data_IF_409657575832
#
_entry.id   IF_409657575832
#
_cell.length_a   1.000
_cell.length_b   1.000
_cell.length_c   1.000
_cell.angle_alpha   90.00
_cell.angle_beta   90.00
_cell.angle_gamma   90.00
#
_symmetry.space_group_name_H-M   'P 1'
#
loop_
_entity.id
_entity.type
_entity.pdbx_description
1 polymer ?
#
# COMPACT_ATOMS: atom_id res chain seq x y z
N UNK A 1 -21.37 -15.55 -11.58
CA UNK A 1 -20.59 -16.92 -12.70
C UNK A 1 -19.83 -17.50 -12.05
N UNK A 2 -19.11 -17.51 -10.57
CA UNK A 2 -18.41 -18.69 -9.95
C UNK A 2 -19.12 -20.50 -10.11
N UNK A 3 -20.11 -20.29 -9.21
CA UNK A 3 -20.95 -21.74 -8.95
C UNK A 3 -21.30 -22.45 -10.26
N UNK A 4 -21.91 -22.25 -11.25
CA UNK A 4 -22.73 -22.32 -12.69
C UNK A 4 -22.03 -22.19 -13.56
N UNK A 5 -20.61 -21.19 -13.70
CA UNK A 5 -19.86 -21.67 -15.02
C UNK A 5 -18.23 -22.16 -14.34
N UNK A 6 -17.60 -21.34 -14.02
CA UNK A 6 -16.37 -21.77 -13.70
C UNK A 6 -16.28 -23.28 -12.50
N UNK A 7 -16.77 -23.06 -11.28
CA UNK A 7 -16.69 -24.02 -10.50
C UNK A 7 -17.36 -25.55 -11.11
N UNK A 8 -18.36 -25.36 -12.02
CA UNK A 8 -19.14 -26.50 -12.72
C UNK A 8 -18.08 -26.77 -14.08
N UNK A 9 -17.75 -26.29 -15.08
CA UNK A 9 -16.70 -26.38 -16.22
C UNK A 9 -15.34 -25.82 -16.29
N UNK A 10 -14.74 -26.46 -14.85
CA UNK A 10 -13.49 -26.16 -14.68
C UNK A 10 -11.85 -25.89 -15.75
N UNK A 11 -12.30 -26.89 -16.15
CA UNK A 11 -11.61 -27.01 -17.62
C UNK A 11 -11.82 -26.65 -19.04
N UNK A 12 -13.57 -25.99 -19.08
CA UNK A 12 -14.31 -25.78 -20.14
C UNK A 12 -13.36 -24.49 -21.26
N UNK A 13 -12.43 -23.87 -20.57
CA UNK A 13 -12.22 -22.79 -21.34
C UNK A 13 -10.88 -23.15 -21.64
N UNK A 14 -10.16 -23.63 -21.27
CA UNK A 14 -9.03 -24.25 -21.52
C UNK A 14 -9.01 -25.21 -22.54
N UNK A 15 -9.88 -26.35 -22.61
CA UNK A 15 -10.43 -27.55 -23.68
C UNK A 15 -10.74 -26.40 -24.72
N UNK A 16 -11.41 -25.50 -24.93
CA UNK A 16 -12.37 -24.73 -25.50
C UNK A 16 -11.16 -23.93 -26.71
N UNK A 17 -10.39 -23.40 -25.66
CA UNK A 17 -9.58 -22.87 -26.49
C UNK A 17 -8.27 -23.93 -27.58
N UNK A 18 -7.64 -24.80 -27.25
CA UNK A 18 -7.16 -26.06 -27.86
C UNK A 18 -8.09 -26.24 -28.89
N UNK A 19 -9.74 -26.70 -28.82
CA UNK A 19 -10.44 -26.70 -30.28
C UNK A 19 -10.14 -25.82 -31.20
N UNK A 20 -10.40 -24.48 -30.96
CA UNK A 20 -10.41 -23.34 -31.75
C UNK A 20 -9.18 -22.90 -31.92
N UNK A 21 -8.08 -23.11 -31.27
CA UNK A 21 -6.33 -22.70 -32.21
C UNK A 21 -6.10 -24.16 -32.79
N UNK A 22 -6.48 -25.48 -32.64
CA UNK A 22 -6.64 -26.34 -33.57
C UNK A 22 -7.41 -26.13 -35.11
N UNK A 23 -8.71 -26.29 -34.55
CA UNK A 23 -9.36 -26.00 -35.77
C UNK A 23 -8.98 -24.87 -36.63
N UNK A 24 -8.45 -23.44 -36.28
CA UNK A 24 -8.08 -22.57 -37.08
C UNK A 24 -6.35 -22.95 -37.31
N UNK A 25 -5.17 -23.40 -36.44
CA UNK A 25 -3.80 -23.56 -37.51
C UNK A 25 -3.61 -25.24 -36.91
N UNK A 26 -4.74 -25.97 -37.13
CA UNK A 26 -4.37 -27.36 -37.95
C UNK A 26 -3.68 -27.72 -36.97
N UNK A 27 -2.25 -28.71 -36.31
CA UNK A 27 -1.23 -29.34 -35.60
C UNK A 27 -0.37 -27.86 -35.11
N UNK A 28 -0.13 -27.10 -35.91
CA UNK A 28 0.62 -25.86 -35.37
C UNK A 28 -0.14 -25.09 -34.29
N UNK A 29 -1.93 -25.33 -33.99
CA UNK A 29 -2.51 -24.79 -32.86
C UNK A 29 -1.96 -25.35 -31.82
N UNK A 30 -1.58 -26.56 -31.85
CA UNK A 30 -1.46 -27.49 -30.01
C UNK A 30 0.00 -26.62 -29.30
N UNK A 31 0.69 -25.82 -30.50
CA UNK A 31 2.04 -25.08 -30.25
C UNK A 31 1.79 -23.72 -29.58
N UNK A 32 0.79 -23.16 -30.19
CA UNK A 32 -0.22 -21.71 -30.27
C UNK A 32 -0.56 -21.96 -28.13
N UNK A 33 -1.65 -22.90 -28.50
CA UNK A 33 -1.66 -23.48 -27.10
C UNK A 33 -0.90 -23.34 -25.83
N UNK A 34 -0.41 -24.10 -26.32
CA UNK A 34 1.12 -24.76 -25.21
C UNK A 34 1.86 -23.13 -24.68
N UNK A 35 2.15 -22.28 -25.72
CA UNK A 35 2.77 -20.71 -25.43
C UNK A 35 1.31 -19.81 -24.45
N UNK A 36 0.52 -20.09 -25.16
CA UNK A 36 -0.63 -19.87 -24.54
C UNK A 36 -1.00 -20.01 -22.37
N UNK A 37 -0.93 -21.51 -22.59
CA UNK A 37 -1.26 -21.71 -20.95
C UNK A 37 -0.05 -21.99 -20.19
N UNK A 38 1.27 -21.37 -21.00
CA UNK A 38 2.69 -21.28 -20.26
C UNK A 38 3.14 -19.78 -20.14
N UNK A 39 2.34 -18.81 -20.56
CA UNK A 39 2.49 -17.57 -21.05
C UNK A 39 2.51 -16.84 -19.37
N UNK A 40 1.27 -16.93 -18.67
CA UNK A 40 0.41 -16.76 -17.07
C UNK A 40 1.39 -17.54 -16.54
N UNK A 41 1.66 -18.48 -15.85
CA UNK A 41 2.50 -18.77 -15.12
C UNK A 41 4.13 -18.23 -14.97
N UNK A 42 4.68 -17.94 -16.17
CA UNK A 42 5.65 -17.92 -16.58
C UNK A 42 6.44 -16.61 -16.44
N UNK A 43 5.40 -15.48 -17.07
CA UNK A 43 5.25 -14.61 -16.79
C UNK A 43 4.70 -13.75 -15.60
N UNK A 44 3.46 -13.88 -14.90
CA UNK A 44 3.06 -13.50 -13.37
C UNK A 44 3.84 -14.20 -12.52
N UNK A 45 3.98 -15.92 -11.95
CA UNK A 45 4.29 -15.92 -11.06
C UNK A 45 6.17 -16.29 -11.08
N UNK A 46 6.66 -15.91 -12.79
CA UNK A 46 8.00 -16.24 -12.74
C UNK A 46 8.99 -14.74 -12.55
N UNK A 47 8.22 -13.93 -13.98
CA UNK A 47 9.13 -12.45 -14.26
C UNK A 47 8.25 -11.51 -13.07
N UNK A 48 6.86 -11.47 -13.68
CA UNK A 48 6.54 -10.18 -12.53
C UNK A 48 6.47 -10.68 -10.95
N UNK A 49 6.55 -11.53 -10.40
CA UNK A 49 6.50 -11.90 -8.93
C UNK A 49 8.45 -11.76 -8.46
N UNK A 50 9.11 -12.08 -9.48
CA UNK A 50 10.54 -11.60 -9.16
C UNK A 50 10.62 -10.29 -9.66
N UNK A 51 10.41 -9.78 -10.76
CA UNK A 51 10.97 -8.48 -10.41
C UNK A 51 10.34 -7.72 -9.44
N UNK A 52 9.16 -7.90 -8.88
CA UNK A 52 8.34 -7.14 -8.01
C UNK A 52 9.00 -6.94 -6.65
N UNK A 53 9.57 -8.10 -6.88
CA UNK A 53 10.40 -8.11 -5.16
C UNK A 53 11.65 -7.43 -5.37
N UNK A 54 12.45 -7.26 -6.59
CA UNK A 54 13.51 -6.66 -7.00
C UNK A 54 13.36 -5.24 -7.17
N UNK A 55 12.44 -4.73 -7.93
CA UNK A 55 12.42 -3.29 -8.11
C UNK A 55 11.07 -2.71 -8.20
N UNK A 56 11.16 -1.49 -8.14
CA UNK A 56 9.42 -0.68 -8.47
C UNK A 56 9.98 0.46 -7.42
N UNK A 57 8.24 0.82 -7.33
CA UNK A 57 8.20 1.89 -6.33
C UNK A 57 6.99 1.42 -5.15
N UNK A 58 6.54 1.87 -3.95
CA UNK A 58 5.99 0.99 -3.14
C UNK A 58 4.80 2.41 -2.82
N UNK A 59 3.37 2.27 -2.38
CA UNK A 59 2.73 3.08 -2.08
C UNK A 59 2.50 2.69 -0.53
N UNK A 60 2.67 1.67 0.31
CA UNK A 60 2.64 1.27 1.13
C UNK A 60 4.06 0.00 2.02
N UNK A 61 4.35 0.45 3.04
CA UNK A 61 5.24 -0.07 3.76
C UNK A 61 4.89 -0.89 4.23
N UNK A 62 4.23 -2.40 3.23
CA UNK A 62 3.91 -3.58 3.74
C UNK A 62 5.60 -4.66 4.48
N UNK A 63 5.41 -5.43 5.51
CA UNK A 63 6.60 -6.52 5.63
C UNK A 63 7.31 -7.19 4.36
N UNK A 64 7.20 -7.12 3.58
CA UNK A 64 7.43 -7.78 2.44
C UNK A 64 8.34 -6.78 1.46
N UNK A 65 9.02 -7.63 0.28
CA UNK A 65 10.05 -6.81 -0.32
C UNK A 65 9.28 -6.58 -1.64
N UNK A 66 7.45 -6.26 -1.71
CA UNK A 66 6.88 -6.67 -3.43
C UNK A 66 6.63 -5.10 -3.16
N UNK A 67 7.00 -4.72 -4.38
CA UNK A 67 7.15 -3.43 -5.08
C UNK A 67 5.87 -3.40 -6.84
N UNK A 68 5.58 -2.27 -6.47
CA UNK A 68 4.58 -1.92 -8.14
C UNK A 68 5.52 -1.95 -8.97
N UNK A 69 5.88 -2.29 -10.17
CA UNK A 69 6.96 -2.64 -10.92
C UNK A 69 6.63 -0.93 -12.30
N UNK A 70 5.36 -1.02 -12.32
CA UNK A 70 4.62 -0.06 -13.53
C UNK A 70 3.54 0.41 -13.19
N UNK A 71 2.77 1.55 -13.21
CA UNK A 71 1.91 1.92 -13.21
C UNK A 71 0.47 1.44 -14.06
N UNK A 72 1.16 0.99 -15.34
CA UNK A 72 0.15 0.17 -16.28
C UNK A 72 -0.03 -1.04 -15.78
N UNK A 73 -0.92 -1.09 -15.22
CA UNK A 73 -1.39 -2.98 -15.12
C UNK A 73 -1.69 -3.56 -16.19
N UNK A 74 -1.55 -3.30 -17.23
CA UNK A 74 -2.24 -4.23 -18.41
C UNK A 74 -1.35 -5.43 -19.24
N UNK A 75 0.01 -5.81 -18.35
CA UNK A 75 0.40 -7.06 -19.15
C UNK A 75 0.16 -8.40 -18.84
N UNK A 76 -0.50 -8.20 -17.16
CA UNK A 76 -1.26 -9.54 -16.50
C UNK A 76 -2.14 -9.20 -15.84
N UNK A 77 -3.12 -7.89 -16.02
CA UNK A 77 -4.18 -8.20 -15.75
C UNK A 77 -4.14 -7.09 -14.30
N UNK A 78 -2.98 -6.21 -13.54
CA UNK A 78 -2.94 -5.77 -12.51
C UNK A 78 -1.85 -5.65 -11.75
N UNK A 79 -1.64 -7.43 -11.95
CA UNK A 79 -0.46 -7.80 -10.48
C UNK A 79 0.38 -7.52 -11.03
N UNK A 80 1.00 -6.35 -11.68
CA UNK A 80 2.34 -5.13 -11.83
C UNK A 80 1.94 -4.55 -10.81
N UNK A 81 1.06 -3.93 -10.31
CA UNK A 81 0.45 -3.76 -8.89
C UNK A 81 0.88 -3.98 -7.64
N UNK A 82 1.96 -5.06 -7.57
CA UNK A 82 2.07 -5.88 -6.20
C UNK A 82 2.21 -5.44 -5.12
N UNK A 83 2.54 -4.15 -4.90
CA UNK A 83 2.62 -3.56 -3.44
C UNK A 83 1.29 -3.57 -3.00
N UNK A 84 0.68 -3.20 -4.01
CA UNK A 84 -0.82 -2.96 -3.31
C UNK A 84 -1.55 -4.19 -3.23
N UNK A 85 -1.41 -4.77 -4.01
CA UNK A 85 -1.98 -6.25 -3.78
C UNK A 85 -1.80 -6.76 -2.30
N UNK A 86 -0.30 -6.99 -2.14
CA UNK A 86 0.08 -7.51 -0.62
C UNK A 86 0.16 -6.34 0.41
N UNK A 87 -0.67 -5.63 0.29
CA UNK A 87 -0.66 -4.28 1.24
C UNK A 87 -2.68 -4.81 1.61
N UNK A 88 -3.32 -4.77 0.53
CA UNK A 88 -4.70 -4.98 0.90
C UNK A 88 -5.16 -6.52 -0.30
N UNK A 89 -4.70 -7.72 0.24
CA UNK A 89 -4.94 -8.88 -0.41
C UNK A 89 -6.18 -9.37 -0.91
N UNK A 90 -6.75 -9.16 0.12
CA UNK A 90 -8.43 -9.16 -0.11
C UNK A 90 -9.67 -8.31 -1.07
N UNK A 91 -8.68 -7.52 -1.69
CA UNK A 91 -9.06 -6.57 -2.12
C UNK A 91 -9.40 -6.53 -3.50
N UNK A 92 -10.66 -6.50 -4.03
CA UNK A 92 -10.97 -6.83 -5.81
C UNK A 92 -10.10 -5.95 -6.48
N UNK A 93 -9.51 -4.36 -6.58
CA UNK A 93 -8.92 -3.86 -7.10
C UNK A 93 -7.34 -3.33 -6.32
N UNK A 94 -6.46 -3.80 -7.47
CA UNK A 94 -5.56 -3.61 -6.90
C UNK A 94 -4.57 -2.27 -7.48
N UNK A 95 -5.27 -1.31 -8.06
CA UNK A 95 -4.94 -0.10 -7.91
C UNK A 95 -5.45 0.99 -6.41
N UNK A 96 -4.39 1.60 -6.29
CA UNK A 96 -4.38 2.21 -4.86
C UNK A 96 -4.18 4.22 -5.43
N UNK A 97 -3.83 4.28 -6.58
CA UNK A 97 -3.71 5.51 -7.07
C UNK A 97 -4.55 5.99 -7.94
N UNK A 98 -4.82 7.01 -8.37
CA UNK A 98 -5.31 7.63 -9.52
C UNK A 98 -4.93 7.47 -10.70
N UNK A 99 -3.60 7.46 -10.94
CA UNK A 99 -3.00 7.38 -12.25
C UNK A 99 -2.02 6.01 -12.16
N UNK A 100 -2.54 5.00 -11.48
CA UNK A 100 -2.60 3.36 -11.68
C UNK A 100 -3.78 3.18 -12.36
N UNK A 101 -3.27 2.18 -13.70
CA UNK A 101 -4.40 1.55 -14.57
C UNK A 101 -4.20 0.21 -14.15
N UNK A 102 -5.70 -0.08 -13.17
CA UNK A 102 -6.04 -1.68 -12.97
C UNK A 102 -6.66 -2.30 -14.44
N UNK A 103 -6.51 -2.68 -15.05
CA UNK A 103 -7.03 -3.72 -16.02
C UNK A 103 -7.89 -4.45 -15.67
N UNK A 104 -7.85 -5.26 -14.67
CA UNK A 104 -8.59 -6.18 -13.75
C UNK A 104 -9.79 -5.88 -13.20
N UNK A 105 -9.48 -4.45 -12.18
CA UNK A 105 -10.77 -3.70 -11.99
C UNK A 105 -11.81 -3.60 -13.30
N UNK A 106 -10.85 -3.33 -13.87
CA UNK A 106 -11.94 -2.64 -15.67
C UNK A 106 -12.78 -3.78 -15.62
N UNK A 107 -12.13 -4.99 -15.70
CA UNK A 107 -13.22 -6.26 -16.48
C UNK A 107 -13.63 -6.81 -15.05
N UNK A 108 -13.76 -6.47 -14.03
CA UNK A 108 -14.31 -6.71 -13.14
C UNK A 108 -15.08 -6.14 -12.50
N UNK A 109 -15.59 -4.27 -13.22
CA UNK A 109 -16.52 -4.15 -13.31
C UNK A 109 -17.44 -4.23 -14.30
N UNK A 110 -16.89 -4.22 -15.22
CA UNK A 110 -17.78 -4.30 -16.54
C UNK A 110 -18.52 -5.50 -16.15
N UNK A 111 -18.33 -6.92 -15.69
CA UNK A 111 -18.73 -7.90 -15.37
C UNK A 111 -19.45 -7.47 -14.48
N UNK A 112 -19.65 -6.66 -13.48
CA UNK A 112 -20.48 -6.26 -12.50
C UNK A 112 -21.48 -5.52 -13.07
N UNK A 113 -21.27 -4.23 -13.67
CA UNK A 113 -22.49 -3.77 -14.83
C UNK A 113 -23.78 -4.85 -15.55
N UNK A 114 -23.16 -6.10 -16.14
CA UNK A 114 -23.83 -6.57 -16.69
C UNK A 114 -24.60 -7.68 -15.21
N UNK A 115 -24.32 -7.52 -14.31
CA UNK A 115 -24.84 -8.18 -13.38
C UNK A 115 -24.14 -10.03 -12.93
N UNK A 116 -22.83 -9.97 -13.81
CA UNK A 116 -22.27 -11.71 -13.55
C UNK A 116 -21.65 -11.61 -12.65
N UNK A 117 -20.97 -10.50 -12.10
CA UNK A 117 -19.87 -10.30 -10.89
C UNK A 117 -20.82 -9.29 -9.37
N UNK A 118 -20.13 -9.61 -8.57
CA UNK A 118 -20.47 -8.84 -7.30
C UNK A 118 -18.75 -8.65 -7.28
N UNK A 119 -18.55 -7.62 -6.74
CA UNK A 119 -17.16 -6.76 -5.91
C UNK A 119 -17.97 -7.03 -4.63
N UNK A 120 -16.92 -8.17 -3.65
CA UNK A 120 -16.99 -8.66 -2.49
C UNK A 120 -16.15 -7.66 -1.52
N UNK A 121 -15.06 -6.89 -1.91
CA UNK A 121 -14.12 -6.02 -1.23
C UNK A 121 -13.11 -5.35 -1.48
N UNK A 122 -13.13 -3.79 -1.29
CA UNK A 122 -12.40 -3.35 -1.78
C UNK A 122 -11.76 -2.76 -0.52
N UNK A 123 -10.34 -2.09 -0.82
CA UNK A 123 -9.34 -1.84 -0.29
C UNK A 123 -10.23 -0.49 0.26
N UNK A 124 -10.11 -0.25 2.08
CA UNK A 124 -10.59 1.22 2.49
C UNK A 124 -10.21 2.29 2.12
N UNK A 125 -10.51 3.46 1.31
CA UNK A 125 -10.04 4.68 0.85
C UNK A 125 -10.70 5.39 2.35
N UNK A 126 -9.39 5.92 2.94
CA UNK A 126 -9.86 7.16 4.01
C UNK A 126 -10.61 8.38 3.20
N UNK A 127 -11.45 9.02 3.83
CA UNK A 127 -11.92 10.53 3.57
C UNK A 127 -11.85 10.81 5.08
N UNK A 128 -11.30 12.66 4.52
CA UNK A 128 -11.15 13.21 5.56
C UNK A 128 -12.75 14.45 5.80
N UNK A 129 -13.21 13.67 6.67
CA UNK A 129 -14.79 14.60 7.54
C UNK A 129 -14.44 15.82 8.20
N UNK A 130 -14.30 16.95 7.33
CA UNK A 130 -14.29 18.06 8.10
C UNK A 130 -14.92 18.44 9.49
N UNK A 131 -16.45 17.99 9.79
CA UNK A 131 -17.07 18.32 10.74
C UNK A 131 -16.92 17.69 11.89
N UNK A 132 -15.69 16.31 11.27
CA UNK A 132 -15.45 16.01 13.12
C UNK A 132 -14.45 16.41 13.80
N UNK A 133 -14.47 16.65 15.16
CA UNK A 133 -13.36 17.47 15.67
C UNK A 133 -12.86 16.53 17.03
N UNK A 134 -13.63 15.11 17.24
CA UNK A 134 -12.69 14.81 18.28
C UNK A 134 -12.94 13.22 17.21
N UNK A 135 -11.46 12.67 18.11
CA UNK A 135 -11.71 11.47 17.73
C UNK A 135 -12.91 9.65 18.63
N UNK A 136 -13.66 9.54 17.66
CA UNK A 136 -14.37 8.46 18.26
C UNK A 136 -14.42 7.66 17.89
N UNK A 137 -14.90 6.55 18.09
CA UNK A 137 -14.91 4.88 17.90
C UNK A 137 -14.78 4.66 16.16
N UNK A 138 -15.86 5.67 15.74
CA UNK A 138 -15.77 5.19 14.53
C UNK A 138 -14.40 5.74 12.92
N UNK A 139 -14.06 6.26 13.94
CA UNK A 139 -12.35 7.11 13.34
C UNK A 139 -11.53 6.08 13.75
N UNK A 140 -11.38 5.59 14.76
CA UNK A 140 -10.61 4.35 15.28
C UNK A 140 -11.05 3.29 14.37
N UNK A 141 -12.03 3.39 13.95
CA UNK A 141 -12.31 1.75 13.20
C UNK A 141 -11.45 2.21 11.76
N UNK A 142 -11.75 3.61 11.10
CA UNK A 142 -11.48 4.15 10.03
C UNK A 142 -9.69 3.92 9.55
N UNK A 143 -9.10 4.17 11.03
CA UNK A 143 -7.59 4.49 10.97
C UNK A 143 -7.00 3.08 10.78
N UNK A 144 -7.73 2.22 11.75
CA UNK A 144 -7.06 1.19 12.28
C UNK A 144 -7.68 0.24 10.27
N UNK A 145 -8.60 0.07 10.01
CA UNK A 145 -9.38 0.10 8.27
C UNK A 145 -8.24 0.08 7.32
N UNK A 146 -7.68 1.70 7.24
CA UNK A 146 -6.85 2.28 6.47
C UNK A 146 -5.81 2.40 6.92
N UNK A 147 -4.75 1.66 7.78
CA UNK A 147 -3.72 1.77 8.76
C UNK A 147 -2.08 2.24 7.41
N UNK A 148 -2.74 1.22 6.93
CA UNK A 148 -1.12 1.49 5.88
C UNK A 148 -1.52 2.87 5.33
N UNK A 149 -2.63 3.20 4.63
CA UNK A 149 -2.81 4.25 4.10
C UNK A 149 -2.47 5.41 4.78
N UNK A 150 -2.87 5.58 6.69
CA UNK A 150 -2.67 6.32 7.64
C UNK A 150 -0.81 6.64 8.04
N UNK A 151 -0.19 5.58 7.27
CA UNK A 151 1.35 5.52 7.70
C UNK A 151 1.93 5.92 6.46
N UNK A 152 1.48 5.84 4.90
CA UNK A 152 1.78 6.15 3.72
C UNK A 152 1.39 7.96 3.75
N UNK A 153 0.19 8.53 4.47
CA UNK A 153 0.04 9.58 4.57
C UNK A 153 1.10 10.04 5.38
N UNK A 154 1.36 9.44 6.69
CA UNK A 154 2.42 10.38 7.38
C UNK A 154 3.60 9.98 6.70
N UNK A 155 4.27 9.56 6.09
CA UNK A 155 5.51 9.30 5.54
C UNK A 155 5.44 10.62 4.19
N UNK A 156 4.40 10.52 3.71
CA UNK A 156 4.50 11.97 2.67
C UNK A 156 4.24 13.13 2.89
N UNK A 157 3.61 13.35 3.90
CA UNK A 157 3.00 14.98 5.08
C UNK A 157 3.55 15.29 5.97
N UNK A 158 4.27 13.89 6.84
CA UNK A 158 5.24 14.78 8.14
C UNK A 158 6.50 14.43 7.67
N UNK A 159 6.75 13.12 7.29
CA UNK A 159 8.44 12.30 7.16
C UNK A 159 9.04 13.71 6.09
N UNK A 160 8.91 13.49 5.05
CA UNK A 160 9.18 14.14 4.19
C UNK A 160 9.45 15.25 3.68
N UNK A 161 8.63 16.23 4.39
CA UNK A 161 8.79 17.73 4.62
C UNK A 161 9.61 18.15 5.29
N UNK A 162 9.20 17.61 6.51
CA UNK A 162 10.40 17.87 8.07
C UNK A 162 11.83 17.59 7.76
N UNK A 163 11.93 16.29 6.65
CA UNK A 163 13.28 15.60 6.63
C UNK A 163 14.18 16.98 5.38
N UNK A 164 12.89 17.20 4.58
CA UNK A 164 13.38 17.66 3.03
C UNK A 164 13.53 19.73 3.91
N UNK A 165 13.36 20.13 4.79
CA UNK A 165 13.23 21.27 5.90
C UNK A 165 14.56 21.23 6.18
N UNK A 166 14.84 19.95 7.14
CA UNK A 166 16.26 20.48 7.99
C UNK A 166 17.20 19.55 6.87
N UNK A 167 17.02 19.32 5.66
CA UNK A 167 18.49 19.21 5.15
C UNK A 167 18.60 20.06 4.74
N UNK A 168 17.66 21.21 4.13
CA UNK A 168 17.85 22.81 3.37
C UNK A 168 18.66 23.64 4.81
N UNK A 169 18.30 23.28 6.05
CA UNK A 169 18.83 24.41 6.73
C UNK A 169 20.00 23.73 7.52
N UNK A 170 20.79 22.51 7.06
CA UNK A 170 21.75 21.74 7.70
C UNK A 170 23.00 22.56 7.51
N UNK A 171 23.77 22.37 8.02
CA UNK A 171 25.13 22.60 7.55
C UNK A 171 25.78 21.85 6.85
N UNK A 172 26.80 21.62 6.51
CA UNK A 172 27.69 20.98 5.13
C UNK A 172 28.05 19.15 6.38
N UNK A 173 27.94 19.41 7.34
CA UNK A 173 28.52 18.20 7.77
C UNK A 173 27.36 17.25 8.67
N UNK A 174 26.25 18.04 8.89
CA UNK A 174 25.07 17.44 9.00
C UNK A 174 24.05 17.25 7.46
N UNK A 175 24.57 18.03 6.55
CA UNK A 175 23.50 17.67 5.55
C UNK A 175 24.39 16.31 4.87
N UNK A 176 25.89 15.94 4.80
CA UNK A 176 26.79 14.87 4.52
C UNK A 176 25.65 13.41 5.22
N UNK A 177 25.56 13.70 6.44
CA UNK A 177 24.89 12.50 7.37
C UNK A 177 23.52 12.15 6.83
N UNK A 178 22.48 13.60 6.52
CA UNK A 178 21.48 13.07 6.03
C UNK A 178 20.76 12.73 4.70
N UNK A 179 21.95 12.82 4.19
CA UNK A 179 21.91 12.44 2.66
C UNK A 179 22.38 11.32 2.61
N UNK A 180 23.11 10.64 3.58
CA UNK A 180 23.13 9.12 3.58
C UNK A 180 21.74 8.36 3.82
N UNK A 181 20.91 8.64 4.50
CA UNK A 181 19.80 8.23 5.60
C UNK A 181 18.79 8.29 4.36
N UNK A 182 18.50 8.87 3.47
CA UNK A 182 17.52 10.41 2.73
C UNK A 182 16.96 8.70 1.95
N UNK A 183 17.57 7.93 1.48
CA UNK A 183 17.02 6.62 0.55
C UNK A 183 15.87 5.73 1.71
N UNK A 184 16.34 5.70 2.94
CA UNK A 184 15.57 4.94 4.27
C UNK A 184 15.26 5.83 4.98
N UNK A 185 15.09 6.91 5.12
CA UNK A 185 14.32 7.75 5.95
C UNK A 185 12.48 7.12 6.36
N UNK A 186 11.83 6.82 5.07
CA UNK A 186 10.88 6.39 5.25
C UNK A 186 10.59 5.05 5.04
N UNK A 187 11.26 3.87 5.59
CA UNK A 187 11.18 2.56 5.46
C UNK A 187 11.28 2.25 7.09
N UNK A 188 10.16 1.13 7.14
CA UNK A 188 9.83 0.85 8.78
C UNK A 188 11.22 0.46 9.25
N UNK A 189 11.27 0.04 10.39
CA UNK A 189 12.82 -0.13 11.31
C UNK A 189 12.54 -1.80 10.88
N UNK A 190 11.60 -2.57 11.02
CA UNK A 190 11.44 -3.85 10.92
C UNK A 190 12.32 -4.64 9.60
N UNK A 191 12.28 -3.33 8.62
CA UNK A 191 12.84 -3.55 6.94
C UNK A 191 14.07 -2.87 7.06
N UNK A 192 15.14 -2.81 7.89
CA UNK A 192 16.42 -2.49 7.74
C UNK A 192 17.67 -2.99 8.85
N UNK A 193 18.04 -3.39 8.07
CA UNK A 193 19.43 -4.16 9.04
C UNK A 193 20.39 -3.05 10.57
N UNK A 194 20.58 -3.92 11.30
CA UNK A 194 21.10 -2.96 11.95
C UNK A 194 21.91 -1.97 12.21
N UNK A 195 23.17 -2.19 10.79
CA UNK A 195 24.04 -1.00 10.39
C UNK A 195 22.92 0.20 9.75
N UNK A 196 22.09 -0.35 9.26
CA UNK A 196 21.48 0.46 8.55
C UNK A 196 20.63 1.44 9.90
N UNK A 197 20.08 1.01 10.74
CA UNK A 197 19.24 1.42 11.62
C UNK A 197 20.07 1.72 12.47
N UNK A 198 21.67 1.29 13.13
CA UNK A 198 21.89 2.76 14.06
C UNK A 198 22.56 3.89 13.62
N UNK A 199 22.90 3.89 11.93
CA UNK A 199 23.13 4.96 11.31
C UNK A 199 21.85 6.10 10.99
N UNK A 200 20.67 5.73 10.57
CA UNK A 200 19.42 6.33 10.86
C UNK A 200 19.15 6.79 11.95
N UNK A 201 19.22 6.08 13.58
CA UNK A 201 19.34 6.52 14.65
C UNK A 201 20.09 7.68 14.76
N UNK A 202 21.08 7.44 14.70
CA UNK A 202 22.33 8.35 14.75
C UNK A 202 22.34 9.98 13.73
N UNK A 203 21.52 9.67 12.57
CA UNK A 203 21.15 10.84 12.32
C UNK A 203 20.25 11.93 12.29
N UNK A 204 18.97 10.90 12.87
CA UNK A 204 18.00 11.46 13.76
C UNK A 204 18.12 11.98 14.80
N UNK A 205 19.44 11.72 15.69
CA UNK A 205 19.04 12.19 17.51
C UNK A 205 20.01 13.12 17.42
N UNK A 206 20.73 14.05 16.09
CA UNK A 206 21.18 15.45 16.31
C UNK A 206 20.53 16.57 15.56
N UNK A 207 19.13 15.99 15.22
CA UNK A 207 18.28 16.85 14.87
C UNK A 207 16.70 16.80 15.46
N UNK A 208 16.22 17.01 16.41
CA UNK A 208 14.95 17.64 17.30
C UNK A 208 13.69 17.24 16.77
N UNK A 209 13.77 17.93 15.47
CA UNK A 209 12.54 17.67 14.73
C UNK A 209 12.36 16.47 13.76
N UNK A 210 13.68 15.92 13.45
CA UNK A 210 13.40 14.64 12.64
C UNK A 210 13.28 13.49 13.97
N UNK A 211 14.26 13.84 15.27
CA UNK A 211 13.91 13.19 15.90
C UNK A 211 12.16 12.85 16.49
N UNK A 212 11.76 13.66 17.05
CA UNK A 212 10.30 14.03 16.86
C UNK A 212 10.08 13.51 15.85
N UNK A 213 9.70 13.68 14.77
CA UNK A 213 8.57 13.21 14.19
C UNK A 213 8.90 11.68 13.55
N UNK A 214 10.20 10.85 14.53
CA UNK A 214 10.34 9.82 13.72
C UNK A 214 9.79 9.00 14.79
N UNK A 215 10.17 9.66 17.13
CA UNK A 215 9.37 9.02 17.76
C UNK A 215 7.77 9.05 17.40
N UNK A 216 7.11 9.94 16.74
CA UNK A 216 5.96 10.09 16.96
C UNK A 216 5.16 8.96 15.80
N UNK A 217 5.94 8.17 14.81
CA UNK A 217 5.94 7.21 14.06
C UNK A 217 6.00 5.95 14.28
N UNK A 218 6.72 5.85 15.21
CA UNK A 218 6.99 4.59 15.95
C UNK A 218 5.62 4.62 16.79
N UNK A 219 5.36 5.66 17.77
CA UNK A 219 4.30 5.20 18.41
C UNK A 219 2.89 5.14 17.68
N UNK A 220 2.54 5.80 16.62
CA UNK A 220 1.64 5.92 16.11
C UNK A 220 1.41 4.38 15.43
N UNK A 221 2.91 3.34 15.22
CA UNK A 221 2.79 2.11 14.59
C UNK A 221 2.54 1.36 16.04
N UNK A 222 2.88 1.72 16.80
CA UNK A 222 2.68 0.76 18.70
C UNK A 222 1.37 0.67 18.24
N UNK A 223 0.63 1.81 18.74
CA UNK A 223 -1.24 1.75 18.37
C UNK A 223 -2.09 0.63 18.27
N UNK A 224 -1.67 0.03 17.11
CA UNK A 224 -2.07 -0.88 16.85
C UNK A 224 -1.48 -2.24 17.16
N UNK A 225 -0.65 -1.99 17.02
CA UNK A 225 0.04 -3.71 17.43
C UNK A 225 0.02 -4.20 18.91
N UNK A 226 -0.44 -2.93 19.79
CA UNK A 226 -0.28 -3.45 21.43
C UNK A 226 -1.34 -3.49 22.37
N UNK A 227 -2.75 -3.33 21.88
CA UNK A 227 -3.90 -3.49 22.48
C UNK A 227 -4.59 -4.10 21.39
N UNK A 228 -5.56 -4.79 22.34
CA UNK A 228 -6.60 -5.93 21.82
C UNK A 228 -8.12 -5.23 22.32
N UNK A 229 -7.45 -4.00 23.19
CA UNK A 229 -9.16 -3.46 23.34
C UNK A 229 -9.11 -2.31 22.77
N UNK A 230 -10.51 -2.03 22.13
CA UNK A 230 -10.53 -0.78 21.72
C UNK A 230 -10.83 0.26 22.34
N UNK A 231 -11.32 0.67 23.42
CA UNK A 231 -11.28 2.07 24.26
C UNK A 231 -9.80 2.21 24.70
N UNK A 232 -8.72 1.07 24.92
CA UNK A 232 -7.54 1.99 24.69
C UNK A 232 -6.37 2.26 23.68
N UNK A 233 -7.03 1.94 22.78
CA UNK A 233 -6.62 1.78 21.16
C UNK A 233 -7.36 3.66 21.12
N UNK A 234 -8.56 3.82 21.26
CA UNK A 234 -8.94 5.25 21.23
C UNK A 234 -8.51 5.90 22.13
N UNK A 235 -8.11 5.64 23.24
CA UNK A 235 -7.44 6.77 24.07
C UNK A 235 -6.17 6.96 24.06
N UNK A 236 -5.21 5.72 23.52
CA UNK A 236 -3.74 5.92 22.67
C UNK A 236 -4.01 6.79 21.23
N UNK A 237 -4.74 6.44 20.65
CA UNK A 237 -4.62 7.06 19.49
C UNK A 237 -5.16 8.89 19.51
N UNK A 238 -5.95 8.99 20.86
CA UNK A 238 -6.33 10.75 21.46
C UNK A 238 -5.26 11.00 21.90
N UNK A 239 -4.42 10.36 22.84
CA UNK A 239 -3.36 10.83 23.64
C UNK A 239 -2.41 11.26 22.44
N UNK A 240 -2.08 9.96 22.02
CA UNK A 240 -1.15 10.71 20.17
C UNK A 240 -1.57 11.98 19.17
N UNK A 241 -2.84 11.50 19.05
CA UNK A 241 -2.87 13.29 18.64
C UNK A 241 -2.75 14.85 19.45
N UNK A 242 -3.23 14.73 20.50
CA UNK A 242 -2.96 15.57 21.97
C UNK A 242 -1.48 16.16 21.54
N UNK A 243 -0.40 15.01 22.32
CA UNK A 243 0.82 14.88 21.92
C UNK A 243 1.10 15.54 20.68
N UNK A 244 1.09 15.17 19.49
CA UNK A 244 1.48 15.15 18.30
C UNK A 244 1.22 17.23 18.01
N UNK A 245 0.14 17.61 18.59
CA UNK A 245 -0.30 19.21 18.62
C UNK A 245 0.50 19.82 19.21
N UNK A 246 0.52 19.36 20.54
CA UNK A 246 1.82 19.93 21.20
C UNK A 246 3.62 20.22 20.78
N UNK A 247 3.71 18.80 19.85
CA UNK A 247 5.27 18.95 19.39
C UNK A 247 5.93 20.28 19.27
N UNK A 248 5.18 21.06 18.67
CA UNK A 248 5.75 22.73 17.91
C UNK A 248 5.99 22.91 16.33
N UNK A 249 5.97 21.07 15.72
CA UNK A 249 6.38 21.00 14.39
C UNK A 249 4.91 20.78 13.52
N UNK A 250 5.50 21.84 12.86
CA UNK A 250 3.70 22.49 11.74
C UNK A 250 3.28 21.31 11.22
N UNK A 251 3.81 19.93 10.27
CA UNK A 251 3.60 19.31 9.87
C UNK A 251 2.80 17.93 10.77
N UNK A 252 3.62 17.87 11.83
CA UNK A 252 2.91 16.93 12.37
C UNK A 252 1.84 17.17 13.25
N UNK A 253 1.56 18.31 13.74
CA UNK A 253 0.06 19.32 14.28
C UNK A 253 -0.93 19.26 13.16
N UNK A 254 -0.19 19.34 11.96
CA UNK A 254 -1.41 19.60 10.47
C UNK A 254 -1.79 17.73 10.33
N UNK A 255 -0.76 17.12 10.67
CA UNK A 255 -1.34 15.42 10.23
C UNK A 255 -2.05 15.10 11.43
N UNK A 256 -1.94 15.52 12.45
CA UNK A 256 -2.76 15.10 14.01
C UNK A 256 -4.18 15.58 14.09
N UNK A 257 -4.40 17.18 13.24
CA UNK A 257 -5.87 17.68 12.84
C UNK A 257 -6.62 16.95 12.25
N UNK A 258 -5.68 16.53 11.16
CA UNK A 258 -6.41 15.53 9.79
C UNK A 258 -6.94 14.50 10.44
N UNK A 259 -5.98 13.44 11.10
CA UNK A 259 -6.44 12.25 11.15
C UNK A 259 -7.76 11.94 12.44
N UNK A 260 -8.21 13.15 13.18
CA UNK A 260 -9.74 13.62 13.84
C UNK A 260 -10.63 13.04 12.52
N UNK A 261 -10.69 13.71 11.36
CA UNK A 261 -11.78 13.69 10.83
C UNK A 261 -11.18 12.59 9.52
N UNK A 262 -10.87 11.24 10.12
CA UNK A 262 -10.63 10.24 9.40
C UNK A 262 -11.52 9.40 9.37
N UNK A 263 -12.43 9.22 8.49
CA UNK A 263 -13.46 8.18 8.20
C UNK A 263 -13.56 7.31 7.06
N UNK A 264 -13.80 6.17 6.86
CA UNK A 264 -13.94 5.51 6.07
C UNK A 264 -15.52 6.25 4.94
N UNK A 265 -15.15 5.67 3.42
CA UNK A 265 -16.21 6.22 2.44
C UNK A 265 -17.34 4.54 2.96
N UNK A 266 -18.57 5.31 2.74
CA UNK A 266 -19.69 4.11 2.96
C UNK A 266 -19.33 3.09 2.11
N UNK A 267 -19.16 2.10 2.08
CA UNK A 267 -19.39 0.48 0.83
C UNK A 267 -20.70 1.09 0.51
#
# INVERSE_FOLDING_TARGET
MERRLYTRWRNLGITLMLVIDLVAFGVLGLSIWAVQMIWIPLFAAGVINGLGHWWGYRNFESPDAATNIVPWGLLIGGEELHNNHHAYPSSAKLSSRWWEIDLGWGYIRLLSLFGLARVRRVAPVPVIDATKQQIDMDTLRAVIAARLHVMSAYARTVMMPAFQEQLRRADSGSRALLAQVARVWTRSEERLDDTTRRRLLEAVSRNEVLRTVYEFRQRLQAVWTQSVNNERLLQALQDWCKEAEATGVESLQRFARQLRGFALTPA
#
